data_IF_105479782561
#
_entry.id   IF_105479782561
#
_cell.length_a   1.000
_cell.length_b   1.000
_cell.length_c   1.000
_cell.angle_alpha   90.00
_cell.angle_beta   90.00
_cell.angle_gamma   90.00
#
_symmetry.space_group_name_H-M   'P 1'
#
loop_
_entity.id
_entity.type
_entity.pdbx_description
1 polymer ?
#
# COMPACT_ATOMS: atom_id res chain seq x y z
N UNK A 1 -14.56 13.22 14.14
CA UNK A 1 -14.21 13.35 12.52
C UNK A 1 -14.00 14.97 12.36
N UNK A 2 -13.41 14.96 11.73
CA UNK A 2 -12.38 16.39 10.80
C UNK A 2 -12.47 15.68 9.53
N UNK A 3 -13.42 16.37 8.94
CA UNK A 3 -13.03 15.77 7.64
C UNK A 3 -12.30 17.03 6.90
N UNK A 4 -11.45 16.41 5.35
CA UNK A 4 -10.48 17.32 4.75
C UNK A 4 -10.88 18.60 4.60
N UNK A 5 -10.20 19.51 5.16
CA UNK A 5 -10.62 21.44 4.18
C UNK A 5 -9.61 22.01 3.85
N UNK A 6 -10.42 22.42 2.50
CA UNK A 6 -9.46 23.47 1.37
C UNK A 6 -9.57 24.90 1.76
N UNK A 7 -8.18 25.58 2.23
CA UNK A 7 -7.80 26.69 2.65
C UNK A 7 -7.37 27.07 1.40
N UNK A 8 -8.21 28.04 0.94
CA UNK A 8 -8.16 29.27 -0.31
C UNK A 8 -7.49 30.80 0.26
N UNK A 9 -6.52 31.03 -0.15
CA UNK A 9 -5.60 32.42 0.04
C UNK A 9 -6.04 33.59 -1.64
N UNK A 10 -6.79 34.08 -1.36
CA UNK A 10 -7.38 35.18 -2.76
C UNK A 10 -7.15 34.49 -3.78
N UNK A 11 -8.58 33.15 -3.91
CA UNK A 11 -8.56 32.38 -5.13
C UNK A 11 -7.15 31.90 -5.35
N UNK A 12 -6.18 31.97 -5.26
CA UNK A 12 -4.78 31.40 -6.06
C UNK A 12 -4.22 30.30 -5.23
N UNK A 13 -4.34 30.41 -4.15
CA UNK A 13 -3.39 29.40 -3.41
C UNK A 13 -4.48 28.24 -3.29
N UNK A 14 -4.53 26.96 -3.04
CA UNK A 14 -5.16 25.71 -2.05
C UNK A 14 -4.42 24.99 -1.26
N UNK A 15 -4.61 24.96 -0.05
CA UNK A 15 -3.41 24.09 0.81
C UNK A 15 -4.81 23.37 1.47
N UNK A 16 -5.13 22.07 1.27
CA UNK A 16 -5.63 21.14 1.30
C UNK A 16 -5.48 20.34 2.95
N UNK A 17 -5.96 20.54 3.59
CA UNK A 17 -5.67 20.17 5.54
C UNK A 17 -6.69 18.99 5.78
N UNK A 18 -5.46 17.84 5.92
CA UNK A 18 -6.68 16.39 6.09
C UNK A 18 -5.88 16.30 7.79
N UNK A 19 -6.71 15.13 8.35
CA UNK A 19 -6.29 14.47 9.45
C UNK A 19 -5.37 13.85 9.05
N UNK A 20 -3.98 13.79 9.99
CA UNK A 20 -3.12 12.95 9.95
C UNK A 20 -2.93 11.54 10.01
N UNK A 21 -4.07 11.11 10.39
CA UNK A 21 -4.24 9.80 10.04
C UNK A 21 -4.55 9.61 8.38
N UNK A 22 -5.99 9.86 7.92
CA UNK A 22 -5.79 10.03 6.40
C UNK A 22 -4.94 10.10 5.56
N UNK A 23 -4.04 11.27 6.33
CA UNK A 23 -2.81 11.65 5.06
C UNK A 23 -1.84 10.05 5.10
N UNK A 24 -1.24 9.63 6.06
CA UNK A 24 -0.76 8.29 6.59
C UNK A 24 -1.15 7.46 5.50
N UNK A 25 -2.41 7.10 5.48
CA UNK A 25 -3.11 5.78 4.77
C UNK A 25 -2.99 6.60 3.37
N UNK A 26 -3.26 7.70 2.36
CA UNK A 26 -3.44 8.34 1.40
C UNK A 26 -1.67 8.39 1.09
N UNK A 27 -0.74 8.59 1.76
CA UNK A 27 0.73 8.49 1.89
C UNK A 27 1.57 6.89 1.79
N UNK A 28 0.77 6.05 2.43
CA UNK A 28 0.36 4.25 2.17
C UNK A 28 0.10 4.08 0.97
N UNK A 29 -1.24 4.35 0.17
CA UNK A 29 -1.30 4.07 -0.61
C UNK A 29 -0.86 4.72 -2.41
N UNK A 30 0.42 5.83 -1.68
CA UNK A 30 1.34 6.29 -3.02
C UNK A 30 2.23 5.75 -3.26
N UNK A 31 2.59 4.85 -1.55
CA UNK A 31 3.65 3.95 -1.97
C UNK A 31 3.54 3.19 -3.02
N UNK A 32 3.29 2.78 -4.29
CA UNK A 32 2.94 2.28 -5.60
C UNK A 32 3.62 0.82 -5.05
N UNK A 33 2.19 -0.04 -5.13
CA UNK A 33 2.36 -1.33 -5.14
C UNK A 33 4.03 -1.89 -5.79
N UNK A 34 4.60 -2.32 -5.17
CA UNK A 34 6.11 -2.47 -6.23
C UNK A 34 5.52 -3.53 -6.69
N UNK A 35 5.81 -3.95 -7.67
CA UNK A 35 5.43 -5.09 -8.60
C UNK A 35 6.70 -5.16 -9.12
N UNK A 36 6.93 -6.47 -9.13
CA UNK A 36 8.80 -6.62 -9.71
C UNK A 36 7.77 -8.24 -11.01
N UNK A 37 8.89 -8.07 -11.86
CA UNK A 37 8.70 -9.69 -12.72
C UNK A 37 9.47 -10.50 -11.98
N UNK A 38 8.64 -11.80 -11.54
CA UNK A 38 9.87 -13.05 -11.25
C UNK A 38 11.08 -13.11 -10.97
N UNK A 39 11.93 -12.62 -12.51
CA UNK A 39 13.16 -12.80 -12.47
C UNK A 39 13.95 -11.57 -12.06
N UNK A 40 13.26 -10.46 -11.42
CA UNK A 40 13.61 -9.30 -11.45
C UNK A 40 12.97 -9.54 -9.57
N UNK A 41 12.64 -9.94 -9.05
CA UNK A 41 12.43 -10.05 -7.72
C UNK A 41 13.28 -9.97 -6.94
N UNK A 42 13.08 -9.06 -5.67
CA UNK A 42 13.94 -8.96 -4.31
C UNK A 42 13.78 -10.90 -4.08
N UNK A 43 15.15 -11.39 -3.19
CA UNK A 43 15.03 -12.88 -3.06
C UNK A 43 13.77 -12.80 -1.71
N UNK A 44 13.70 -11.96 -0.83
CA UNK A 44 13.30 -12.26 0.29
C UNK A 44 11.69 -12.07 -0.06
N UNK A 45 11.16 -11.53 -1.16
CA UNK A 45 9.96 -11.21 -2.02
C UNK A 45 9.42 -12.94 -2.59
N UNK A 46 10.62 -13.43 -3.21
CA UNK A 46 10.23 -14.71 -4.32
C UNK A 46 10.28 -15.87 -3.29
N UNK A 47 11.53 -15.83 -1.73
CA UNK A 47 11.15 -16.94 -0.48
C UNK A 47 9.39 -17.06 -0.32
N UNK A 48 8.61 -15.71 0.22
CA UNK A 48 7.36 -15.25 0.45
C UNK A 48 6.54 -15.85 -0.27
N UNK A 49 6.81 -15.74 -1.34
CA UNK A 49 5.87 -16.90 -2.49
C UNK A 49 6.15 -17.57 -2.66
N UNK A 50 7.43 -18.25 -2.63
CA UNK A 50 7.62 -19.56 -2.49
C UNK A 50 6.66 -20.74 -1.23
N UNK A 51 6.86 -19.87 -0.06
CA UNK A 51 5.92 -20.29 1.08
C UNK A 51 4.56 -20.19 0.67
N UNK A 52 3.94 -19.10 0.54
CA UNK A 52 2.70 -19.09 -0.01
C UNK A 52 2.07 -20.06 -0.58
N UNK A 53 2.91 -20.25 -1.66
CA UNK A 53 2.33 -21.63 -2.81
C UNK A 53 2.55 -22.63 -1.69
N UNK A 54 3.48 -23.37 -1.11
CA UNK A 54 3.69 -24.60 -0.50
C UNK A 54 2.51 -24.07 0.77
N UNK A 55 2.14 -23.53 0.98
CA UNK A 55 1.34 -23.84 2.02
C UNK A 55 -0.13 -23.64 1.49
N UNK A 56 -0.27 -23.36 0.26
CA UNK A 56 -1.50 -23.48 -0.58
C UNK A 56 -1.47 -24.64 -1.04
N UNK A 57 -0.68 -25.27 -1.72
CA UNK A 57 -0.39 -26.55 -2.35
C UNK A 57 -1.03 -27.76 -1.07
N UNK A 58 0.12 -27.89 -0.01
CA UNK A 58 0.06 -28.73 1.32
C UNK A 58 -1.47 -28.96 2.41
N UNK A 59 -1.98 -27.34 2.10
CA UNK A 59 -3.26 -27.47 3.21
C UNK A 59 -3.93 -28.27 2.83
N UNK A 60 -4.19 -29.19 1.99
CA UNK A 60 -5.01 -30.51 1.30
C UNK A 60 -4.71 -31.97 1.83
N UNK A 61 -3.14 -31.43 2.71
CA UNK A 61 -2.54 -33.01 3.04
C UNK A 61 -3.33 -33.18 4.53
N UNK A 62 -4.07 -32.50 5.51
CA UNK A 62 -4.42 -31.71 6.40
C UNK A 62 -5.99 -32.05 6.84
N UNK A 63 -6.35 -32.60 5.72
CA UNK A 63 -8.27 -32.63 5.86
C UNK A 63 -8.91 -34.14 6.13
#
# INVERSE_FOLDING_TARGET
MSTPVALTKRGREKIIMLPVDLYHELIKARSGAQSFVYADAPQNILNDLDRGLDDILNSDEHA
#
